data_IF_225665814484
#
_entry.id   IF_225665814484
#
_cell.length_a   1.000
_cell.length_b   1.000
_cell.length_c   1.000
_cell.angle_alpha   90.00
_cell.angle_beta   90.00
_cell.angle_gamma   90.00
#
_symmetry.space_group_name_H-M   'P 1'
#
loop_
_entity.id
_entity.type
_entity.pdbx_description
1 polymer ?
#
# COMPACT_ATOMS: atom_id res chain seq x y z
N UNK A 1 -54.52 -9.93 -3.50
CA UNK A 1 -54.18 -9.15 -2.51
C UNK A 1 -53.98 -7.46 -2.81
N UNK A 2 -54.80 -6.77 -1.83
CA UNK A 2 -55.06 -5.30 -1.53
C UNK A 2 -53.67 -4.69 -1.77
N UNK A 3 -53.19 -3.51 -2.27
CA UNK A 3 -52.25 -2.67 -2.64
C UNK A 3 -51.40 -2.57 -1.08
N UNK A 4 -52.53 -2.60 -0.01
CA UNK A 4 -51.98 -2.04 1.45
C UNK A 4 -51.54 -3.37 1.91
N UNK A 5 -51.88 -4.36 1.60
CA UNK A 5 -51.08 -5.36 2.41
C UNK A 5 -49.94 -5.39 2.34
N UNK A 6 -49.27 -5.59 0.36
CA UNK A 6 -48.30 -6.18 0.00
C UNK A 6 -47.07 -4.72 0.50
N UNK A 7 -47.78 -3.53 0.61
CA UNK A 7 -46.62 -2.68 1.26
C UNK A 7 -46.39 -3.04 2.19
N UNK A 8 -47.25 -3.27 3.62
CA UNK A 8 -47.19 -3.73 4.83
C UNK A 8 -46.25 -4.95 5.56
N UNK A 9 -46.46 -5.97 4.14
CA UNK A 9 -45.56 -6.71 4.35
C UNK A 9 -43.88 -6.35 3.44
N UNK A 10 -43.69 -5.59 3.05
CA UNK A 10 -42.76 -5.22 2.54
C UNK A 10 -42.12 -4.21 3.41
N UNK A 11 -42.88 -3.37 4.30
CA UNK A 11 -42.27 -2.81 5.36
C UNK A 11 -42.04 -4.01 6.67
N UNK A 12 -42.66 -4.56 6.95
CA UNK A 12 -41.82 -5.35 7.51
C UNK A 12 -40.97 -6.31 7.53
N UNK A 13 -40.87 -7.02 6.10
CA UNK A 13 -39.43 -7.51 5.66
C UNK A 13 -38.11 -6.75 5.47
N UNK A 14 -38.72 -5.56 5.31
CA UNK A 14 -37.33 -4.35 6.03
C UNK A 14 -36.89 -4.28 6.92
N UNK A 15 -38.00 -3.75 8.11
CA UNK A 15 -38.13 -3.96 9.45
C UNK A 15 -37.32 -5.08 9.84
N UNK A 16 -37.57 -6.35 9.51
CA UNK A 16 -36.78 -7.66 9.95
C UNK A 16 -35.33 -7.55 9.31
N UNK A 17 -35.11 -7.41 8.06
CA UNK A 17 -34.01 -7.04 7.54
C UNK A 17 -32.56 -6.25 8.02
N UNK A 18 -33.35 -5.22 8.84
CA UNK A 18 -32.71 -3.98 8.88
C UNK A 18 -32.43 -4.26 10.91
N UNK A 19 -33.50 -5.04 11.20
CA UNK A 19 -32.72 -5.66 12.95
C UNK A 19 -31.82 -6.22 12.69
N UNK A 20 -31.96 -7.49 11.43
CA UNK A 20 -30.63 -8.54 11.23
C UNK A 20 -29.25 -7.60 11.52
N UNK A 21 -29.59 -6.96 9.93
CA UNK A 21 -28.11 -5.63 10.16
C UNK A 21 -27.34 -5.19 11.01
N UNK A 22 -28.72 -4.91 11.98
CA UNK A 22 -27.63 -3.61 13.14
C UNK A 22 -27.50 -5.06 14.23
N UNK A 23 -28.02 -5.98 14.23
CA UNK A 23 -27.68 -7.41 15.34
C UNK A 23 -26.21 -7.82 14.95
N UNK A 24 -25.84 -7.89 13.40
CA UNK A 24 -24.53 -8.28 13.13
C UNK A 24 -23.43 -7.27 13.09
N UNK A 25 -24.21 -5.80 12.78
CA UNK A 25 -23.02 -4.46 12.78
C UNK A 25 -22.76 -4.60 14.27
N UNK A 26 -23.60 -4.63 15.46
CA UNK A 26 -23.31 -4.47 16.80
C UNK A 26 -22.55 -5.63 17.30
N UNK A 27 -22.44 -6.88 17.10
CA UNK A 27 -21.71 -8.12 16.86
C UNK A 27 -20.42 -7.90 16.68
N UNK A 28 -20.43 -7.70 14.91
CA UNK A 28 -18.70 -7.53 14.31
C UNK A 28 -18.29 -6.15 15.20
N UNK A 29 -18.71 -5.14 16.25
CA UNK A 29 -18.44 -3.92 16.59
C UNK A 29 -17.96 -4.24 17.72
N UNK A 30 -18.54 -4.95 18.23
CA UNK A 30 -18.91 -6.01 20.42
C UNK A 30 -17.39 -6.86 20.02
N UNK A 31 -17.45 -7.41 18.85
CA UNK A 31 -15.72 -8.45 18.73
C UNK A 31 -14.77 -7.19 18.41
N UNK A 32 -14.79 -6.43 17.89
CA UNK A 32 -13.38 -5.28 17.66
C UNK A 32 -13.01 -4.69 18.95
N UNK A 33 -14.13 -4.15 20.02
CA UNK A 33 -13.91 -3.56 21.52
C UNK A 33 -13.40 -4.33 22.21
N UNK A 34 -14.32 -6.04 22.02
CA UNK A 34 -13.69 -7.14 23.26
C UNK A 34 -12.71 -7.83 23.09
N UNK A 35 -11.47 -7.48 22.44
CA UNK A 35 -10.12 -8.18 23.21
C UNK A 35 -9.98 -7.16 24.61
N UNK A 36 -11.17 -6.76 25.22
CA UNK A 36 -10.85 -6.63 26.76
C UNK A 36 -11.65 -7.77 26.84
N UNK A 37 -11.61 -8.73 26.80
CA UNK A 37 -12.54 -9.97 27.01
C UNK A 37 -12.49 -9.98 28.58
N UNK A 38 -13.88 -9.86 29.04
CA UNK A 38 -14.05 -9.67 30.19
C UNK A 38 -14.80 -10.79 30.79
N UNK A 39 -14.80 -11.47 29.75
CA UNK A 39 -14.69 -13.30 30.72
C UNK A 39 -13.59 -14.04 31.31
N UNK A 40 -13.33 -13.72 32.52
CA UNK A 40 -12.20 -14.35 33.56
C UNK A 40 -11.91 -15.76 33.19
N UNK A 41 -13.23 -16.41 32.40
CA UNK A 41 -12.72 -18.03 32.18
C UNK A 41 -12.45 -17.95 30.83
N UNK A 42 -12.19 -17.28 29.91
CA UNK A 42 -12.02 -17.40 28.46
C UNK A 42 -10.29 -16.94 28.91
N UNK A 43 -9.09 -18.10 27.84
CA UNK A 43 -8.11 -17.46 27.19
C UNK A 43 -7.57 -15.77 26.93
N UNK A 44 -7.00 -14.91 27.59
CA UNK A 44 -6.61 -13.99 26.60
C UNK A 44 -5.65 -14.27 25.43
N UNK A 45 -6.16 -12.58 24.51
CA UNK A 45 -5.42 -13.46 23.17
C UNK A 45 -3.57 -13.82 23.20
N UNK A 46 -3.30 -13.42 24.17
CA UNK A 46 -1.82 -13.62 24.88
C UNK A 46 -1.27 -14.72 24.90
N UNK A 47 -2.59 -15.57 25.58
CA UNK A 47 -2.42 -16.91 26.04
C UNK A 47 -2.36 -17.81 24.73
N UNK A 48 -3.47 -17.23 23.90
CA UNK A 48 -4.54 -18.13 23.19
C UNK A 48 -2.42 -17.89 22.15
N UNK A 49 -1.92 -16.90 21.44
CA UNK A 49 -0.76 -16.44 20.62
C UNK A 49 0.12 -17.46 21.67
N UNK A 50 0.20 -17.47 22.55
CA UNK A 50 1.21 -18.42 23.42
C UNK A 50 0.96 -19.89 23.30
N UNK A 51 0.05 -20.12 23.20
CA UNK A 51 -0.30 -21.20 22.78
C UNK A 51 0.15 -22.30 21.09
N UNK A 52 -0.39 -21.29 20.45
CA UNK A 52 0.47 -21.11 18.60
C UNK A 52 1.90 -21.29 19.10
N UNK A 53 2.78 -20.91 20.27
CA UNK A 53 4.03 -20.46 19.97
C UNK A 53 4.40 -19.07 19.07
N UNK A 54 3.49 -18.45 18.47
CA UNK A 54 3.55 -17.36 17.87
C UNK A 54 4.31 -15.76 19.01
N UNK A 55 4.69 -15.88 18.13
CA UNK A 55 5.74 -14.58 18.84
C UNK A 55 5.89 -12.99 18.16
N UNK A 56 5.93 -12.00 18.88
CA UNK A 56 5.62 -10.78 18.40
C UNK A 56 7.22 -10.21 19.60
N UNK A 57 7.68 -9.32 18.29
CA UNK A 57 9.13 -8.66 18.76
C UNK A 57 8.65 -7.27 19.36
N UNK A 58 9.19 -6.17 20.44
CA UNK A 58 9.12 -5.03 20.52
C UNK A 58 8.46 -4.21 19.29
N UNK A 59 7.18 -3.37 19.75
CA UNK A 59 7.00 -2.60 18.66
C UNK A 59 6.89 -1.05 19.90
N UNK A 60 6.69 0.08 18.76
CA UNK A 60 6.13 1.11 19.41
C UNK A 60 5.44 2.15 18.99
N UNK A 61 4.19 2.47 18.88
CA UNK A 61 3.11 3.09 18.34
C UNK A 61 2.50 4.24 19.16
N UNK A 62 3.04 5.28 19.33
CA UNK A 62 2.72 6.23 20.44
C UNK A 62 1.41 7.34 19.43
N UNK A 63 0.67 6.60 18.42
CA UNK A 63 -0.56 7.75 17.93
C UNK A 63 -1.67 6.85 18.54
N UNK A 64 -2.65 7.42 19.13
CA UNK A 64 -3.80 7.07 19.85
C UNK A 64 -4.82 7.46 19.19
N UNK A 65 -5.19 8.67 18.41
CA UNK A 65 -5.99 9.22 17.89
C UNK A 65 -5.76 9.82 16.04
N UNK A 66 -5.97 9.30 14.92
CA UNK A 66 -5.91 10.05 13.95
C UNK A 66 -7.13 10.16 12.65
N UNK A 67 -7.14 10.31 11.40
CA UNK A 67 -8.45 10.62 10.54
C UNK A 67 -7.81 10.26 9.60
N UNK A 68 -9.04 10.02 8.79
CA UNK A 68 -9.22 9.78 7.30
C UNK A 68 -8.27 10.81 6.76
N UNK A 69 -7.70 10.70 5.68
CA UNK A 69 -7.20 11.92 4.36
C UNK A 69 -7.51 11.84 3.02
N UNK A 70 -7.73 12.56 2.67
CA UNK A 70 -8.24 12.97 1.34
C UNK A 70 -7.01 14.04 0.55
N UNK A 71 -6.32 13.02 -0.47
CA UNK A 71 -5.26 13.64 -1.00
C UNK A 71 -5.74 13.06 -2.50
N UNK A 72 -5.42 14.53 -3.29
CA UNK A 72 -5.21 14.26 -4.64
C UNK A 72 -3.59 13.70 -5.28
N UNK A 73 -3.55 13.18 -6.69
CA UNK A 73 -2.25 13.37 -7.18
C UNK A 73 -1.78 14.42 -7.26
N UNK A 74 -0.66 15.18 -7.49
CA UNK A 74 -0.04 15.50 -7.70
C UNK A 74 0.43 16.09 -9.09
N UNK A 75 0.16 17.33 -10.10
CA UNK A 75 0.60 17.66 -10.62
C UNK A 75 1.96 18.74 -10.71
N UNK A 76 2.87 18.06 -11.68
CA UNK A 76 4.35 18.87 -11.16
C UNK A 76 4.12 20.31 -12.24
N UNK A 77 4.68 21.01 -11.34
CA UNK A 77 4.78 22.59 -11.75
C UNK A 77 5.72 22.80 -12.56
N UNK A 78 5.80 24.01 -13.43
CA UNK A 78 7.15 24.06 -14.50
C UNK A 78 8.78 24.31 -13.06
N UNK A 79 8.19 24.56 -12.19
CA UNK A 79 9.44 25.05 -10.92
C UNK A 79 9.59 23.33 -10.82
N UNK A 80 9.24 22.42 -10.78
CA UNK A 80 8.92 21.15 -10.14
C UNK A 80 10.20 20.73 -11.07
N UNK A 81 9.90 20.65 -12.83
CA UNK A 81 9.85 20.12 -14.30
C UNK A 81 11.68 20.38 -14.05
N UNK A 82 11.65 21.97 -13.71
CA UNK A 82 13.07 22.38 -13.93
C UNK A 82 14.45 22.03 -13.23
N UNK A 83 13.68 22.21 -11.83
CA UNK A 83 14.42 21.31 -10.31
C UNK A 83 14.93 19.38 -11.24
N UNK A 84 13.86 18.86 -11.45
CA UNK A 84 14.04 17.69 -11.91
C UNK A 84 14.88 17.50 -13.28
N UNK A 85 15.06 18.28 -14.04
CA UNK A 85 15.76 18.45 -15.51
C UNK A 85 17.37 19.45 -14.93
N UNK A 86 17.30 19.65 -13.82
CA UNK A 86 18.79 20.02 -13.53
C UNK A 86 19.40 18.73 -12.82
N UNK A 87 18.68 17.79 -12.57
CA UNK A 87 19.33 16.65 -12.34
C UNK A 87 20.29 15.83 -13.01
N UNK A 88 22.06 15.53 -12.96
CA UNK A 88 22.65 15.18 -13.74
C UNK A 88 22.46 13.72 -14.14
N UNK A 89 23.15 13.62 -15.28
CA UNK A 89 23.40 12.18 -15.14
C UNK A 89 22.29 11.12 -15.79
N UNK A 90 21.10 11.43 -16.31
CA UNK A 90 20.02 11.23 -16.43
C UNK A 90 19.09 11.98 -17.74
N UNK A 91 18.31 11.35 -18.29
CA UNK A 91 17.33 11.67 -19.52
C UNK A 91 16.14 11.53 -18.92
N UNK A 92 15.32 12.44 -18.46
CA UNK A 92 14.06 12.47 -17.91
C UNK A 92 13.28 13.02 -18.33
N UNK A 93 11.81 12.83 -18.58
CA UNK A 93 10.36 12.87 -19.01
C UNK A 93 9.63 13.00 -18.43
N UNK A 94 8.59 14.10 -18.68
CA UNK A 94 7.31 14.20 -17.49
C UNK A 94 6.14 13.99 -18.83
N UNK A 95 5.29 12.77 -18.07
CA UNK A 95 4.01 12.61 -19.41
C UNK A 95 2.93 13.06 -18.25
N UNK A 96 1.91 14.01 -19.13
CA UNK A 96 0.68 14.11 -18.42
C UNK A 96 1.01 15.02 -17.19
N UNK A 97 2.00 15.67 -16.96
CA UNK A 97 2.27 16.39 -15.88
C UNK A 97 2.45 15.75 -14.56
N UNK A 98 1.79 14.51 -14.96
CA UNK A 98 2.27 13.39 -13.17
C UNK A 98 3.00 12.22 -13.62
N UNK A 99 3.50 11.28 -13.88
CA UNK A 99 4.29 10.70 -14.42
C UNK A 99 5.26 11.21 -14.65
N UNK A 100 6.29 10.81 -13.64
CA UNK A 100 7.98 11.11 -14.22
C UNK A 100 8.07 9.68 -14.67
N UNK A 101 9.03 9.26 -15.93
CA UNK A 101 10.02 8.94 -16.00
C UNK A 101 11.39 9.16 -16.29
N UNK A 102 12.67 8.38 -15.87
CA UNK A 102 13.99 8.73 -16.23
C UNK A 102 15.04 7.46 -16.31
N UNK A 103 15.62 7.56 -17.54
CA UNK A 103 17.23 6.92 -17.81
C UNK A 103 17.80 7.50 -17.07
N UNK A 104 19.08 6.45 -16.49
CA UNK A 104 20.16 6.65 -15.38
C UNK A 104 21.23 7.25 -16.89
N UNK A 105 22.09 7.98 -17.54
CA UNK A 105 23.25 7.84 -18.13
C UNK A 105 24.16 6.50 -18.26
N UNK A 106 24.52 6.13 -17.14
CA UNK A 106 25.33 5.12 -16.56
C UNK A 106 24.67 4.52 -15.34
N UNK A 107 24.82 2.77 -15.41
CA UNK A 107 24.05 1.86 -14.38
C UNK A 107 24.65 2.48 -13.00
N UNK A 108 24.04 2.29 -11.89
CA UNK A 108 24.13 2.71 -10.70
C UNK A 108 23.89 1.99 -9.95
N UNK A 109 24.99 1.22 -9.20
CA UNK A 109 25.22 -0.02 -8.76
C UNK A 109 24.36 0.04 -6.84
N UNK A 110 23.79 -1.13 -6.48
CA UNK A 110 22.97 -0.81 -5.15
C UNK A 110 23.94 -1.33 -3.93
N UNK A 111 23.70 -0.81 -2.84
CA UNK A 111 24.59 -1.22 -1.87
C UNK A 111 24.52 -2.53 -1.81
N UNK A 112 25.38 -3.66 -1.39
CA UNK A 112 25.20 -4.91 -0.85
C UNK A 112 23.78 -5.07 -0.34
N UNK A 113 23.45 -4.38 0.90
CA UNK A 113 22.61 -5.10 1.57
C UNK A 113 21.20 -3.84 1.72
N UNK A 114 20.45 -3.80 0.32
CA UNK A 114 19.56 -2.63 0.67
C UNK A 114 18.53 -2.47 1.58
N UNK A 115 18.41 -1.06 2.25
CA UNK A 115 17.88 -0.90 3.64
C UNK A 115 17.50 0.37 3.49
N UNK A 116 16.51 0.86 4.20
CA UNK A 116 15.37 2.43 4.29
C UNK A 116 16.58 3.32 4.30
N UNK A 117 17.70 3.18 5.20
CA UNK A 117 18.70 4.25 5.38
C UNK A 117 19.91 4.55 3.95
N UNK A 118 20.54 3.33 3.46
CA UNK A 118 21.20 3.44 2.09
C UNK A 118 20.57 3.34 0.97
N UNK A 119 19.47 3.28 0.79
CA UNK A 119 18.76 2.88 -0.46
C UNK A 119 18.51 4.67 -0.38
N UNK A 120 17.76 5.17 0.63
CA UNK A 120 17.24 7.07 0.74
C UNK A 120 18.54 7.33 0.36
N UNK A 121 19.66 7.30 1.09
CA UNK A 121 21.06 8.41 1.07
C UNK A 121 21.20 8.42 -0.49
N UNK A 122 21.54 6.53 -1.22
CA UNK A 122 21.50 6.59 -2.39
C UNK A 122 20.80 7.52 -3.25
N UNK A 123 19.19 7.85 -3.31
CA UNK A 123 18.40 7.87 -4.07
C UNK A 123 18.59 9.19 -4.07
N UNK A 124 18.42 10.42 -3.23
CA UNK A 124 18.64 11.73 -2.84
C UNK A 124 19.94 12.24 -3.80
N UNK A 125 20.32 11.69 -4.20
CA UNK A 125 21.26 12.29 -5.36
C UNK A 125 21.18 12.24 -6.81
N UNK A 126 20.16 11.20 -6.84
CA UNK A 126 19.25 10.91 -8.36
C UNK A 126 18.00 11.12 -8.52
N UNK A 127 17.26 11.51 -7.53
CA UNK A 127 15.46 11.42 -7.49
C UNK A 127 14.95 12.64 -6.55
N UNK A 128 14.52 13.56 -7.67
CA UNK A 128 14.35 14.58 -6.68
C UNK A 128 13.20 14.20 -5.56
N UNK A 129 12.96 15.08 -4.92
CA UNK A 129 11.97 15.34 -3.15
C UNK A 129 11.74 13.60 -3.14
N UNK A 130 13.13 12.43 -3.46
CA UNK A 130 12.73 11.16 -2.53
C UNK A 130 13.10 11.36 -1.69
N UNK A 131 13.11 12.15 -0.40
CA UNK A 131 13.41 12.50 0.60
C UNK A 131 11.48 12.34 1.23
N UNK A 132 11.02 12.37 0.47
CA UNK A 132 9.20 12.47 0.43
C UNK A 132 8.92 10.91 0.54
N UNK A 133 9.85 9.95 0.37
CA UNK A 133 9.65 8.67 0.21
C UNK A 133 10.13 7.97 0.78
N UNK A 134 9.63 6.97 1.48
CA UNK A 134 10.20 6.03 2.39
C UNK A 134 10.26 4.40 1.59
N UNK A 135 11.99 3.70 1.34
CA UNK A 135 12.15 2.26 0.96
C UNK A 135 11.35 1.54 2.05
N UNK A 136 10.48 0.59 1.11
CA UNK A 136 9.40 -0.16 1.03
C UNK A 136 9.85 -1.72 0.94
N UNK A 137 10.82 -2.00 -0.17
CA UNK A 137 11.40 -3.39 -0.39
C UNK A 137 11.92 -3.52 -1.87
N UNK A 138 12.93 -4.80 -2.27
CA UNK A 138 13.01 -5.35 -3.68
C UNK A 138 12.44 -6.01 -3.66
N UNK A 139 11.11 -5.98 -5.01
CA UNK A 139 10.74 -6.97 -5.71
C UNK A 139 11.65 -7.90 -6.53
N UNK A 140 12.20 -9.34 -5.87
CA UNK A 140 13.20 -9.31 -7.10
C UNK A 140 12.48 -10.70 -8.02
N UNK A 141 11.30 -10.57 -8.33
CA UNK A 141 10.82 -11.53 -9.41
C UNK A 141 10.67 -10.58 -10.63
N UNK A 142 10.15 -9.09 -10.24
CA UNK A 142 10.31 -7.95 -11.14
C UNK A 142 11.55 -7.63 -11.11
N UNK A 143 12.34 -7.25 -10.26
CA UNK A 143 13.67 -6.70 -10.50
C UNK A 143 13.84 -5.43 -10.08
N UNK A 144 12.53 -4.73 -9.19
CA UNK A 144 12.04 -3.93 -8.89
C UNK A 144 12.46 -3.09 -7.56
N UNK A 145 12.77 -2.37 -7.23
CA UNK A 145 12.67 -1.10 -5.73
C UNK A 145 11.55 -0.34 -6.21
N UNK A 146 11.07 -0.94 -4.50
CA UNK A 146 9.13 0.15 -4.20
C UNK A 146 9.74 1.24 -3.30
N UNK A 147 8.96 2.14 -3.48
CA UNK A 147 9.36 3.21 -2.61
C UNK A 147 8.33 3.98 -2.07
N UNK A 148 7.39 4.10 -1.40
CA UNK A 148 5.98 4.74 -1.15
C UNK A 148 6.41 6.05 -0.18
N UNK A 149 5.84 7.08 -0.77
CA UNK A 149 5.26 8.26 -0.33
C UNK A 149 5.27 8.62 1.10
N UNK A 150 5.42 9.28 1.83
CA UNK A 150 5.28 9.81 3.32
C UNK A 150 4.76 10.64 3.56
N UNK A 151 3.49 10.74 4.19
CA UNK A 151 2.69 12.12 4.75
C UNK A 151 3.11 11.77 6.69
N UNK A 152 4.00 13.16 6.99
CA UNK A 152 3.96 13.64 8.09
C UNK A 152 4.87 12.23 8.89
N UNK A 153 6.05 11.62 8.11
CA UNK A 153 6.61 10.60 8.42
C UNK A 153 5.81 9.21 8.63
N UNK A 154 5.14 9.31 8.15
CA UNK A 154 3.80 8.09 7.85
C UNK A 154 3.81 7.56 6.12
N UNK A 155 3.86 6.19 5.86
CA UNK A 155 3.69 5.57 4.86
C UNK A 155 2.75 5.79 4.66
N UNK A 156 2.29 6.07 3.02
CA UNK A 156 0.96 5.44 2.14
C UNK A 156 1.42 4.22 1.20
N UNK A 157 1.25 3.23 1.77
CA UNK A 157 1.00 2.22 1.09
C UNK A 157 0.08 2.00 0.11
N UNK A 158 0.57 1.07 -0.92
CA UNK A 158 0.00 0.81 -2.13
C UNK A 158 -0.72 1.51 -2.49
N UNK A 159 -0.35 2.75 -2.90
CA UNK A 159 -1.00 3.80 -3.95
C UNK A 159 0.23 3.96 -4.71
N UNK A 160 -0.59 3.71 -6.37
CA UNK A 160 0.17 3.90 -7.44
C UNK A 160 0.15 5.52 -8.18
N UNK A 161 -0.27 6.41 -7.03
CA UNK A 161 0.11 8.10 -7.32
C UNK A 161 1.33 8.86 -6.04
N UNK A 162 1.27 7.80 -5.31
CA UNK A 162 2.71 8.21 -4.68
C UNK A 162 3.97 7.01 -4.30
N UNK A 163 4.21 7.01 -5.74
CA UNK A 163 5.50 5.74 -5.70
C UNK A 163 6.66 5.94 -6.66
N UNK A 164 7.52 6.16 -6.23
CA UNK A 164 8.92 5.24 -6.86
C UNK A 164 8.84 3.57 -6.92
N UNK A 165 9.60 3.69 -8.49
CA UNK A 165 9.47 2.59 -9.38
C UNK A 165 11.07 2.54 -9.47
N UNK A 166 11.85 2.00 -8.81
CA UNK A 166 13.38 1.81 -9.24
C UNK A 166 13.62 0.38 -10.25
N UNK A 167 14.22 0.76 -11.29
CA UNK A 167 14.06 -0.50 -12.54
C UNK A 167 15.64 -0.95 -12.25
N UNK A 168 15.96 -2.03 -11.74
CA UNK A 168 17.48 -3.00 -12.24
C UNK A 168 17.62 -3.81 -13.55
N UNK A 169 19.05 -3.63 -13.63
CA UNK A 169 19.38 -4.81 -14.86
C UNK A 169 19.80 -5.74 -14.12
N UNK A 170 20.52 -6.85 -15.10
CA UNK A 170 20.94 -7.94 -13.98
C UNK A 170 21.48 -8.43 -12.99
N UNK A 171 22.50 -7.12 -13.41
CA UNK A 171 23.22 -7.02 -12.47
C UNK A 171 23.30 -6.24 -11.18
N UNK A 172 22.40 -5.93 -10.54
CA UNK A 172 21.06 -4.93 -9.65
C UNK A 172 22.08 -3.57 -9.55
N UNK A 173 21.77 -2.89 -10.86
CA UNK A 173 21.78 -1.69 -10.93
C UNK A 173 20.58 -1.14 -11.34
N UNK A 174 20.97 0.18 -10.78
CA UNK A 174 19.78 1.19 -11.33
C UNK A 174 19.75 1.98 -12.36
N UNK A 175 18.73 1.40 -13.33
CA UNK A 175 18.50 2.02 -14.64
C UNK A 175 18.11 2.46 -14.76
N UNK A 176 16.69 2.53 -14.48
CA UNK A 176 15.51 3.74 -14.79
C UNK A 176 14.73 3.97 -13.13
N UNK A 177 13.67 5.40 -13.60
CA UNK A 177 12.83 4.86 -12.24
C UNK A 177 11.57 5.63 -12.80
N UNK A 178 10.28 5.37 -12.47
CA UNK A 178 9.45 6.30 -12.39
C UNK A 178 8.86 6.83 -11.24
N UNK A 179 8.25 8.17 -11.22
CA UNK A 179 8.03 8.33 -10.26
C UNK A 179 6.77 9.36 -10.49
N UNK A 180 5.54 9.52 -9.06
CA UNK A 180 4.16 9.68 -9.11
C UNK A 180 4.24 10.85 -7.74
N UNK A 181 3.60 11.53 -7.38
CA UNK A 181 3.84 12.25 -6.58
C UNK A 181 2.02 12.68 -5.76
N UNK A 182 1.52 12.87 -4.51
CA UNK A 182 0.35 13.11 -3.82
C UNK A 182 0.85 13.90 -3.45
N UNK A 183 -0.44 14.99 -3.35
CA UNK A 183 -0.39 16.42 -3.25
C UNK A 183 -0.15 16.70 -1.79
N UNK A 184 -1.07 17.78 -0.82
CA UNK A 184 -1.07 17.94 -0.12
C UNK A 184 -2.70 17.44 0.70
N UNK A 185 -2.14 16.96 2.12
CA UNK A 185 -3.17 16.03 2.87
C UNK A 185 -4.04 16.93 3.00
N UNK A 186 -5.14 16.76 3.10
CA UNK A 186 -6.49 17.07 3.58
C UNK A 186 -7.19 15.92 4.65
N UNK A 187 -7.44 16.50 5.87
CA UNK A 187 -8.20 15.75 6.94
C UNK A 187 -9.09 15.65 6.83
N UNK A 188 -9.76 14.45 6.96
CA UNK A 188 -11.48 13.97 6.63
C UNK A 188 -12.30 13.79 8.14
N UNK A 189 -13.20 14.38 8.27
CA UNK A 189 -13.92 14.26 9.43
C UNK A 189 -12.68 14.80 11.25
N UNK A 190 -13.74 14.32 12.06
CA UNK A 190 -13.06 14.49 13.53
C UNK A 190 -11.99 13.33 13.64
N UNK A 191 -10.85 13.61 13.99
CA UNK A 191 -9.88 12.01 14.95
C UNK A 191 -10.82 11.14 15.34
N UNK A 192 -10.98 10.00 14.85
CA UNK A 192 -11.34 8.76 15.92
C UNK A 192 -10.17 8.06 16.70
N UNK A 193 -10.42 7.41 17.75
CA UNK A 193 -9.80 6.65 18.17
C UNK A 193 -8.88 5.98 17.67
N UNK A 194 -8.19 5.04 17.77
CA UNK A 194 -7.35 4.27 17.21
C UNK A 194 -7.34 2.74 18.12
N UNK A 195 -7.88 1.30 17.38
CA UNK A 195 -7.60 0.20 17.77
C UNK A 195 -6.12 0.27 18.13
N UNK A 196 -5.76 -0.60 19.70
CA UNK A 196 -4.94 -1.02 19.69
C UNK A 196 -3.80 -2.07 18.96
N UNK A 197 -2.90 -1.86 18.88
CA UNK A 197 -1.95 -2.53 17.64
C UNK A 197 -1.94 -4.18 18.09
N UNK A 198 -2.38 -5.04 19.41
CA UNK A 198 -2.93 -6.10 19.49
C UNK A 198 -3.81 -6.20 19.26
N UNK A 199 -5.28 -5.41 19.23
CA UNK A 199 -6.38 -5.56 18.57
C UNK A 199 -6.22 -5.94 17.13
N UNK A 200 -5.32 -5.17 16.33
CA UNK A 200 -5.07 -5.48 14.95
C UNK A 200 -4.32 -6.94 14.69
N UNK A 201 -3.35 -7.18 16.18
CA UNK A 201 -2.60 -8.69 15.71
C UNK A 201 -3.91 -9.74 15.53
N UNK A 202 -4.54 -9.17 16.71
CA UNK A 202 -5.80 -10.28 17.34
C UNK A 202 -6.62 -10.36 15.78
N UNK A 203 -7.33 -9.66 15.09
CA UNK A 203 -7.77 -9.53 13.65
C UNK A 203 -7.52 -10.22 13.03
N UNK A 204 -6.20 -10.56 12.54
CA UNK A 204 -4.96 -11.12 12.05
C UNK A 204 -5.07 -13.01 12.31
N UNK A 205 -5.20 -12.73 13.59
CA UNK A 205 -5.40 -14.36 14.39
C UNK A 205 -6.57 -14.53 14.10
N UNK A 206 -7.89 -14.30 14.11
CA UNK A 206 -9.29 -14.51 14.15
C UNK A 206 -8.98 -14.77 12.64
N UNK A 207 -8.67 -14.38 12.02
CA UNK A 207 -9.12 -14.81 10.28
C UNK A 207 -8.68 -15.57 9.82
N UNK A 208 -7.30 -16.38 11.04
CA UNK A 208 -6.72 -17.49 10.43
C UNK A 208 -5.21 -17.36 9.56
N UNK A 209 -4.88 -15.90 9.51
CA UNK A 209 -3.70 -15.30 8.61
C UNK A 209 -2.41 -15.39 9.20
N UNK A 210 -2.42 -15.96 11.01
CA UNK A 210 -1.43 -16.12 11.57
C UNK A 210 -1.33 -17.66 11.96
N UNK A 211 0.10 -18.59 12.15
CA UNK A 211 -0.10 -19.72 11.96
C UNK A 211 0.60 -20.26 12.68
N UNK A 212 0.54 -21.01 13.61
CA UNK A 212 1.27 -21.64 14.80
C UNK A 212 3.03 -21.64 14.54
N UNK A 213 4.03 -21.38 15.23
CA UNK A 213 5.26 -20.54 15.42
C UNK A 213 5.57 -19.35 14.44
N UNK A 214 4.55 -18.73 13.78
CA UNK A 214 4.64 -17.30 13.14
C UNK A 214 5.58 -16.46 14.32
N UNK A 215 6.40 -15.24 13.65
CA UNK A 215 6.75 -14.48 14.02
C UNK A 215 6.27 -13.30 13.43
N UNK A 216 5.41 -11.98 14.41
CA UNK A 216 5.55 -10.50 13.98
C UNK A 216 6.57 -10.22 14.17
N UNK A 217 7.27 -9.59 13.29
CA UNK A 217 8.90 -9.42 13.50
C UNK A 217 8.74 -7.39 13.54
N UNK A 218 7.75 -6.75 12.74
CA UNK A 218 7.53 -5.58 12.79
C UNK A 218 5.74 -5.28 12.72
N UNK A 219 5.91 -4.43 13.52
CA UNK A 219 4.33 -3.39 13.22
C UNK A 219 4.79 -1.70 13.15
N UNK A 220 4.03 -1.21 11.96
CA UNK A 220 3.94 0.02 11.69
C UNK A 220 2.96 0.66 11.40
N UNK A 221 2.70 1.93 11.38
CA UNK A 221 1.98 2.78 11.57
C UNK A 221 1.81 3.70 10.37
N UNK A 222 1.40 3.29 9.42
CA UNK A 222 0.74 4.59 8.16
C UNK A 222 -1.04 4.47 7.73
N UNK A 223 -1.10 4.55 6.62
CA UNK A 223 -2.32 4.53 5.63
C UNK A 223 -1.99 3.68 3.96
N UNK A 224 -3.51 3.17 3.88
CA UNK A 224 -3.44 2.55 3.35
C UNK A 224 -4.93 2.97 2.19
N UNK A 225 -4.62 2.71 1.17
CA UNK A 225 -5.78 3.44 -0.10
C UNK A 225 -6.86 1.89 -0.45
N UNK A 226 -8.07 2.33 0.43
CA UNK A 226 -9.00 1.34 0.23
C UNK A 226 -9.56 0.79 -1.17
N UNK A 227 -9.63 2.25 -1.40
CA UNK A 227 -10.27 2.37 -2.64
C UNK A 227 -9.70 2.98 -3.82
N UNK A 228 -9.07 2.41 -4.73
CA UNK A 228 -8.02 3.57 -5.95
C UNK A 228 -8.71 3.81 -6.55
N UNK A 229 -8.86 4.87 -6.93
CA UNK A 229 -9.69 6.08 -8.08
C UNK A 229 -8.61 5.52 -9.02
N UNK A 230 -9.44 5.34 -10.14
CA UNK A 230 -9.20 4.58 -11.66
C UNK A 230 -8.62 6.25 -12.09
N UNK A 231 -9.80 7.05 -12.34
CA UNK A 231 -9.54 8.70 -12.97
C UNK A 231 -8.70 9.51 -12.40
N UNK A 232 -7.79 9.18 -11.23
CA UNK A 232 -7.07 10.28 -10.98
C UNK A 232 -7.85 11.18 -10.15
N UNK A 233 -8.65 11.35 -9.86
CA UNK A 233 -9.21 11.73 -8.57
C UNK A 233 -9.07 11.85 -7.65
N UNK A 234 -9.50 12.60 -6.22
CA UNK A 234 -8.90 12.44 -5.06
C UNK A 234 -9.13 11.10 -4.40
N UNK A 235 -8.10 10.85 -3.66
CA UNK A 235 -8.39 9.58 -3.11
C UNK A 235 -8.72 9.67 -1.82
N UNK A 236 -9.42 8.56 -0.60
CA UNK A 236 -9.26 8.67 0.92
C UNK A 236 -8.31 7.40 1.76
N UNK A 237 -7.66 7.88 1.93
CA UNK A 237 -6.47 7.11 2.96
C UNK A 237 -7.22 6.62 4.34
N UNK A 238 -7.13 5.66 4.50
CA UNK A 238 -7.38 5.27 6.12
C UNK A 238 -6.17 4.96 7.24
N UNK A 239 -6.36 5.40 8.11
CA UNK A 239 -5.49 4.83 9.49
C UNK A 239 -5.37 3.24 8.91
N UNK A 240 -3.98 2.91 9.28
CA UNK A 240 -4.06 1.52 9.26
C UNK A 240 -2.01 0.68 9.95
N UNK A 241 -2.47 -0.22 10.14
CA UNK A 241 -1.20 -1.06 10.91
C UNK A 241 -0.72 -1.77 9.61
N UNK A 242 0.27 -1.86 9.83
CA UNK A 242 1.30 -2.77 8.74
C UNK A 242 2.05 -3.19 9.81
N UNK A 243 1.49 -4.86 9.78
CA UNK A 243 1.98 -5.85 10.45
C UNK A 243 2.63 -7.17 9.62
N UNK A 244 4.49 -7.20 9.67
CA UNK A 244 5.52 -7.95 8.89
C UNK A 244 5.23 -9.51 9.94
N UNK A 245 5.09 -10.17 8.79
CA UNK A 245 5.39 -11.50 9.77
C UNK A 245 6.05 -12.63 8.99
N UNK A 246 6.98 -13.23 9.77
CA UNK A 246 8.45 -13.81 9.55
C UNK A 246 9.19 -12.99 8.80
N UNK A 247 9.32 -11.62 8.26
CA UNK A 247 9.95 -10.78 7.86
C UNK A 247 9.86 -10.80 6.33
N UNK A 248 8.83 -11.28 5.73
CA UNK A 248 8.19 -11.87 4.61
C UNK A 248 7.11 -11.39 4.23
N UNK A 249 5.76 -11.78 5.19
CA UNK A 249 3.70 -11.65 4.52
C UNK A 249 4.15 -9.98 5.52
N UNK A 250 3.40 -9.57 4.79
CA UNK A 250 2.91 -8.26 4.96
C UNK A 250 1.49 -7.56 4.98
N UNK A 251 0.84 -7.39 6.24
CA UNK A 251 -0.52 -7.18 6.38
C UNK A 251 -0.80 -5.89 6.48
N UNK A 252 -1.94 -5.74 5.81
CA UNK A 252 -2.50 -4.10 6.52
C UNK A 252 -3.61 -4.07 7.18
N UNK A 253 -3.66 -3.19 8.25
CA UNK A 253 -4.96 -3.96 9.42
C UNK A 253 -5.56 -2.54 9.29
N UNK A 254 -6.64 -2.08 9.41
CA UNK A 254 -7.36 -0.52 10.15
C UNK A 254 -7.21 -0.54 11.29
N UNK A 255 -6.69 0.92 11.44
CA UNK A 255 -6.44 1.06 12.96
C UNK A 255 -8.37 1.84 13.41
N UNK A 256 -8.86 2.21 12.74
CA UNK A 256 -9.99 2.76 12.76
C UNK A 256 -11.26 1.69 12.70
N UNK A 257 -11.09 1.04 11.50
CA UNK A 257 -12.28 0.07 10.81
C UNK A 257 -11.22 -1.19 10.82
N UNK A 258 -12.18 -2.22 10.97
CA UNK A 258 -11.87 -3.48 11.06
C UNK A 258 -12.04 -3.90 9.39
N UNK A 259 -10.41 -4.28 8.58
CA UNK A 259 -10.08 -4.58 7.43
C UNK A 259 -9.12 -5.55 7.46
N UNK A 260 -8.83 -6.38 6.94
CA UNK A 260 -7.22 -7.20 7.01
C UNK A 260 -7.11 -7.07 5.39
N UNK A 261 -5.65 -6.87 4.98
CA UNK A 261 -5.59 -6.56 3.19
C UNK A 261 -3.69 -7.28 3.44
N UNK A 262 -3.72 -8.26 2.59
CA UNK A 262 -2.28 -8.55 2.44
C UNK A 262 -1.57 -8.23 1.47
N UNK A 263 -0.15 -7.46 1.55
CA UNK A 263 0.61 -6.71 0.54
C UNK A 263 0.96 -7.82 -0.39
N UNK A 264 1.17 -7.82 -1.83
CA UNK A 264 1.58 -8.32 -2.74
C UNK A 264 2.25 -7.34 -4.24
N UNK A 265 3.34 -7.24 -3.62
CA UNK A 265 3.84 -6.44 -4.49
C UNK A 265 4.38 -6.99 -5.47
N UNK A 266 4.42 -8.02 -6.26
CA UNK A 266 4.31 -8.62 -8.08
C UNK A 266 3.33 -7.63 -8.32
N UNK A 267 1.78 -8.24 -7.91
CA UNK A 267 0.90 -7.95 -8.57
C UNK A 267 0.74 -6.79 -8.30
N UNK A 268 1.17 -5.56 -7.39
CA UNK A 268 0.99 -4.26 -7.32
C UNK A 268 1.89 -3.67 -8.23
N UNK A 269 2.83 -4.19 -8.11
CA UNK A 269 3.84 -3.46 -9.33
C UNK A 269 3.28 -3.56 -10.88
N UNK A 270 2.62 -5.22 -11.36
CA UNK A 270 2.15 -5.57 -12.74
C UNK A 270 0.93 -3.92 -12.66
N UNK A 271 -0.12 -4.53 -12.07
CA UNK A 271 -1.56 -3.40 -11.89
C UNK A 271 -0.65 -2.00 -12.39
N UNK A 272 0.10 -1.48 -11.79
CA UNK A 272 0.99 -0.29 -11.89
C UNK A 272 1.40 0.28 -13.33
N UNK A 273 1.80 -0.76 -13.71
CA UNK A 273 2.75 -0.52 -14.96
C UNK A 273 1.46 -0.84 -15.98
N UNK A 274 0.97 -1.29 -15.64
CA UNK A 274 -0.42 -1.55 -16.74
C UNK A 274 -0.79 0.11 -16.89
N UNK A 275 -1.34 0.21 -15.79
CA UNK A 275 -2.17 1.90 -15.70
C UNK A 275 -1.23 2.85 -16.30
N UNK A 276 0.45 2.51 -16.00
CA UNK A 276 0.58 3.51 -16.82
C UNK A 276 1.33 3.40 -18.13
N UNK A 277 1.10 2.16 -18.81
CA UNK A 277 1.32 1.90 -20.37
C UNK A 277 0.65 2.77 -20.54
N UNK A 278 0.02 2.91 -21.43
CA UNK A 278 -1.32 3.71 -21.92
C UNK A 278 -0.64 5.17 -21.96
N UNK A 279 -0.05 6.04 -21.04
CA UNK A 279 0.51 6.86 -20.38
C UNK A 279 2.05 6.80 -21.17
N UNK A 280 2.55 6.02 -20.82
CA UNK A 280 4.14 6.18 -21.33
C UNK A 280 4.24 5.89 -22.70
N UNK A 281 2.90 5.21 -23.75
CA UNK A 281 3.12 5.43 -25.01
C UNK A 281 3.22 6.83 -25.03
N UNK A 282 2.64 7.75 -24.69
CA UNK A 282 2.58 8.96 -25.00
C UNK A 282 3.86 10.17 -24.79
N UNK A 283 4.97 9.09 -24.57
CA UNK A 283 6.21 10.26 -24.98
C UNK A 283 6.67 10.21 -25.88
N UNK A 284 7.42 11.06 -26.66
CA UNK A 284 7.95 11.47 -27.71
C UNK A 284 8.63 10.45 -28.42
N UNK A 285 8.12 10.14 -29.55
CA UNK A 285 9.35 8.65 -30.38
C UNK A 285 11.05 9.32 -30.83
N UNK A 286 11.59 10.90 -30.76
CA UNK A 286 12.54 10.86 -30.71
C UNK A 286 13.25 10.36 -29.62
N UNK A 287 12.66 10.19 -28.34
CA UNK A 287 13.05 9.45 -27.33
C UNK A 287 13.92 8.39 -27.73
N UNK A 288 14.85 8.02 -27.39
CA UNK A 288 15.59 7.02 -28.03
C UNK A 288 15.66 5.28 -27.16
N UNK A 289 15.98 5.90 -25.96
CA UNK A 289 15.47 4.43 -25.05
C UNK A 289 13.46 4.38 -24.81
N UNK A 290 13.24 5.46 -24.96
CA UNK A 290 11.67 4.83 -24.72
C UNK A 290 11.07 3.21 -25.35
N UNK A 291 11.75 2.65 -26.60
CA UNK A 291 11.09 1.50 -26.67
C UNK A 291 12.03 0.42 -26.12
N UNK A 292 13.31 0.37 -25.59
CA UNK A 292 13.86 -0.36 -24.46
C UNK A 292 12.61 -0.72 -23.05
N UNK A 293 12.38 1.17 -22.88
CA UNK A 293 11.76 0.93 -21.66
C UNK A 293 10.64 0.35 -21.30
N UNK A 294 9.64 0.71 -22.53
CA UNK A 294 8.30 -0.12 -22.80
C UNK A 294 8.71 -1.78 -23.34
N UNK A 295 9.93 -2.21 -24.01
CA UNK A 295 9.84 -3.66 -24.30
C UNK A 295 9.79 -4.14 -22.38
N UNK A 296 10.96 -3.56 -21.25
CA UNK A 296 11.15 -4.17 -20.12
C UNK A 296 10.02 -3.95 -18.87
N UNK A 297 8.86 -2.85 -18.97
CA UNK A 297 7.62 -2.54 -18.48
C UNK A 297 6.78 -4.50 -18.95
N UNK A 298 6.53 -3.96 -20.52
CA UNK A 298 5.73 -5.04 -21.30
C UNK A 298 5.98 -6.59 -20.32
N UNK A 299 7.39 -7.06 -20.09
CA UNK A 299 8.19 -8.04 -19.77
C UNK A 299 7.52 -8.23 -18.38
N UNK A 300 7.86 -7.39 -17.54
CA UNK A 300 7.18 -7.49 -16.16
C UNK A 300 5.44 -7.74 -16.11
N UNK A 301 5.20 -7.12 -16.52
CA UNK A 301 3.28 -7.13 -16.54
C UNK A 301 2.90 -8.55 -17.18
N UNK A 302 3.83 -9.33 -18.36
CA UNK A 302 3.39 -10.17 -18.71
C UNK A 302 3.99 -11.46 -17.78
N UNK A 303 5.03 -11.66 -17.08
CA UNK A 303 5.59 -12.17 -15.88
C UNK A 303 4.62 -12.72 -15.14
N UNK A 304 4.39 -11.53 -14.29
CA UNK A 304 2.76 -11.71 -13.67
C UNK A 304 1.96 -12.54 -14.08
N UNK A 305 1.39 -12.09 -15.22
CA UNK A 305 0.06 -12.92 -16.07
C UNK A 305 0.64 -14.05 -15.58
N UNK A 306 1.50 -14.71 -16.32
CA UNK A 306 2.01 -16.34 -16.45
C UNK A 306 2.10 -17.16 -14.94
N UNK A 307 2.14 -16.11 -13.62
CA UNK A 307 2.39 -17.07 -12.87
C UNK A 307 1.00 -17.28 -12.10
N UNK A 308 0.16 -15.93 -12.17
CA UNK A 308 -0.98 -15.93 -11.47
C UNK A 308 -1.74 -16.76 -12.46
N UNK A 309 -2.07 -17.18 -13.65
CA UNK A 309 -2.51 -18.13 -14.40
C UNK A 309 -1.84 -20.05 -14.02
N UNK A 310 -0.93 -20.26 -13.01
CA UNK A 310 -0.21 -21.25 -13.00
C UNK A 310 -0.93 -21.40 -11.77
N UNK A 311 -0.76 -20.50 -10.72
CA UNK A 311 -1.69 -20.89 -9.15
C UNK A 311 -3.21 -21.28 -9.62
N UNK A 312 -3.84 -20.50 -10.43
CA UNK A 312 -5.20 -20.89 -10.55
C UNK A 312 -5.57 -22.29 -10.83
N UNK A 313 -4.67 -23.47 -11.35
CA UNK A 313 -4.64 -24.33 -11.56
C UNK A 313 -3.92 -25.64 -10.83
N UNK A 314 -3.74 -25.28 -10.20
CA UNK A 314 -2.74 -26.07 -8.36
C UNK A 314 -3.84 -25.79 -7.51
#
# INVERSE_FOLDING_TARGET
MQWSQIKTLFILCFLILNIYLFVEFMDKQSSIDSYDRTNPNEPTLEEELKQEDIKIRDYHIGVKKDTYMNIAPKTYTETDYRKIKALKNQETELINGSLLVSKFDEPIPLPKQPNNANVSQLLKKYIASSDEYKYYGWDKDANVLLLFQKEKDRTIYYNRYGLILVFLNKDNEMIYYTQTMLGDAQKQGEPSTLYEPMSAIGTLFDQNELYSKDTITNVEYGYYTRIASETGASQVFAPTYKITVNEERNYFVGAVEPYVSMGDNTKFISDTLQNYESVMQQMSNEIEWKKEFLIMVNQIIVEDSIENNRSDFE
#
